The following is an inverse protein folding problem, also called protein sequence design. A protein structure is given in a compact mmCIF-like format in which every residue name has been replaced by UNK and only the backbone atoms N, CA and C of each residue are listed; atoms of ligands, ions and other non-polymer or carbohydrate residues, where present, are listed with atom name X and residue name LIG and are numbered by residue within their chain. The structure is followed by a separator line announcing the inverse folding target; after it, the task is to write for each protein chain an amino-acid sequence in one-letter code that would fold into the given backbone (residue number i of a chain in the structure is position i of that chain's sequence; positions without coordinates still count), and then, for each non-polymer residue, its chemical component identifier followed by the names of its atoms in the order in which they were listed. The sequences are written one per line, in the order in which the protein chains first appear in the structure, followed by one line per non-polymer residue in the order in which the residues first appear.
data_IF_269526025392
#
_entry.id   IF_269526025392
#
_cell.length_a   1.000
_cell.length_b   1.000
_cell.length_c   1.000
_cell.angle_alpha   90.00
_cell.angle_beta   90.00
_cell.angle_gamma   90.00
#
_symmetry.space_group_name_H-M   'P 1'
#
loop_
_entity.id
_entity.type
_entity.pdbx_description
1 polymer ?
#
# COMPACT_ATOMS: atom_id res chain seq x y z
N UNK A 1 37.80 -36.67 -22.41
CA UNK A 1 37.28 -37.12 -20.85
C UNK A 1 37.00 -35.53 -20.08
N UNK A 2 35.96 -35.41 -20.42
CA UNK A 2 35.73 -34.00 -19.09
C UNK A 2 35.49 -34.64 -18.46
N UNK A 3 35.89 -34.68 -16.91
CA UNK A 3 35.69 -35.04 -15.94
C UNK A 3 34.33 -33.91 -15.25
N UNK A 4 33.31 -34.48 -15.38
CA UNK A 4 31.57 -34.13 -15.03
C UNK A 4 31.99 -34.58 -13.57
N UNK A 5 32.39 -33.26 -12.85
CA UNK A 5 32.54 -32.90 -11.49
C UNK A 5 30.92 -32.97 -11.28
N UNK A 6 30.33 -33.61 -10.53
CA UNK A 6 29.04 -33.40 -10.28
C UNK A 6 28.95 -32.73 -8.71
N UNK A 7 28.38 -31.17 -9.37
CA UNK A 7 28.45 -30.06 -7.87
C UNK A 7 27.52 -30.62 -6.84
N UNK A 8 27.65 -31.83 -5.84
CA UNK A 8 26.83 -32.16 -4.91
C UNK A 8 27.26 -30.70 -3.91
N UNK A 9 25.90 -29.78 -3.93
CA UNK A 9 25.79 -28.97 -3.04
C UNK A 9 26.26 -29.59 -1.68
N UNK A 10 26.76 -29.32 -0.94
CA UNK A 10 26.62 -29.39 0.51
C UNK A 10 25.88 -29.34 1.66
N UNK A 11 24.92 -29.36 1.99
CA UNK A 11 23.76 -29.22 2.57
C UNK A 11 24.08 -29.22 4.02
N UNK A 12 24.71 -28.47 4.21
CA UNK A 12 24.46 -28.55 6.04
C UNK A 12 23.19 -27.97 6.40
N UNK A 13 22.74 -28.56 7.23
CA UNK A 13 20.76 -28.59 8.00
C UNK A 13 20.95 -27.35 8.73
N UNK A 14 21.92 -26.55 9.68
CA UNK A 14 21.83 -25.95 10.65
C UNK A 14 22.19 -24.82 9.76
N UNK A 15 21.44 -23.65 10.07
CA UNK A 15 21.64 -21.98 9.84
C UNK A 15 22.77 -21.43 10.45
N UNK A 16 23.38 -21.82 11.87
CA UNK A 16 24.54 -21.65 12.61
C UNK A 16 26.01 -21.65 11.61
N UNK A 17 26.19 -22.63 10.30
CA UNK A 17 26.58 -22.82 9.55
C UNK A 17 26.85 -21.60 8.66
N UNK A 18 25.76 -21.03 8.06
CA UNK A 18 25.79 -19.82 7.00
C UNK A 18 26.72 -18.82 7.62
N UNK A 19 25.81 -18.26 8.69
CA UNK A 19 26.18 -17.20 9.81
C UNK A 19 27.61 -16.79 10.16
N UNK A 20 28.37 -18.50 10.67
CA UNK A 20 29.58 -18.31 10.83
C UNK A 20 30.57 -18.31 9.40
N UNK A 21 29.83 -18.79 8.28
CA UNK A 21 30.43 -18.91 6.83
C UNK A 21 30.84 -17.07 6.24
N UNK A 22 29.92 -16.54 7.06
CA UNK A 22 29.81 -15.13 6.59
C UNK A 22 30.17 -14.17 7.91
N UNK A 23 31.06 -14.90 8.85
CA UNK A 23 31.64 -14.09 10.00
C UNK A 23 30.46 -13.48 11.00
N UNK A 24 29.32 -13.54 10.70
CA UNK A 24 28.45 -13.10 11.10
C UNK A 24 27.65 -14.07 12.75
N UNK A 25 28.14 -13.85 13.84
CA UNK A 25 27.81 -14.71 15.22
C UNK A 25 26.92 -14.70 15.99
N UNK A 26 25.96 -15.75 15.74
CA UNK A 26 24.77 -15.37 16.85
C UNK A 26 25.13 -15.52 18.31
N UNK A 27 24.74 -14.64 18.60
CA UNK A 27 25.10 -14.35 20.25
C UNK A 27 24.05 -15.71 20.76
N UNK A 28 24.95 -16.10 21.59
CA UNK A 28 24.81 -17.42 22.91
C UNK A 28 23.83 -17.06 23.76
N UNK A 29 23.95 -15.86 24.15
CA UNK A 29 23.01 -14.97 25.70
C UNK A 29 22.52 -13.84 24.64
N UNK A 30 21.38 -13.61 25.84
CA UNK A 30 20.35 -11.97 25.43
C UNK A 30 21.23 -10.74 25.51
N UNK A 31 21.56 -10.41 25.17
CA UNK A 31 22.30 -8.75 25.25
C UNK A 31 21.04 -7.55 25.61
N UNK A 32 21.49 -6.71 26.24
CA UNK A 32 21.02 -5.32 26.29
C UNK A 32 20.14 -5.07 25.42
N UNK A 33 21.10 -4.73 24.29
CA UNK A 33 20.68 -4.48 23.00
C UNK A 33 19.64 -5.33 22.33
N UNK A 34 19.98 -6.41 22.53
CA UNK A 34 18.60 -7.30 21.96
C UNK A 34 17.24 -7.48 22.33
N UNK A 35 17.47 -7.06 24.14
CA UNK A 35 15.94 -6.85 24.68
C UNK A 35 15.16 -5.64 24.27
N UNK A 36 16.12 -4.35 23.66
CA UNK A 36 15.62 -3.50 23.41
C UNK A 36 15.48 -3.16 21.96
N UNK A 37 15.75 -3.94 21.22
CA UNK A 37 15.33 -3.97 19.97
C UNK A 37 13.85 -4.59 19.62
N UNK A 38 13.99 -5.76 20.50
CA UNK A 38 13.03 -6.94 20.41
C UNK A 38 11.73 -6.03 21.15
N UNK A 39 11.75 -5.58 22.16
CA UNK A 39 10.92 -5.05 23.17
C UNK A 39 10.03 -3.79 22.24
N UNK A 40 11.00 -3.10 21.53
CA UNK A 40 10.30 -1.79 20.78
C UNK A 40 10.55 -2.45 19.61
N UNK A 41 10.21 -3.22 18.89
CA UNK A 41 10.19 -4.23 17.64
C UNK A 41 8.67 -4.82 17.44
N UNK A 42 8.54 -5.14 18.79
CA UNK A 42 7.08 -6.13 19.10
C UNK A 42 6.05 -4.91 19.56
N UNK A 43 6.54 -4.06 20.12
CA UNK A 43 5.26 -2.72 20.50
C UNK A 43 5.38 -2.26 18.93
N UNK A 44 6.04 -1.89 18.84
CA UNK A 44 5.55 -1.16 16.89
C UNK A 44 4.63 -2.23 16.29
N UNK A 45 5.17 -3.67 16.32
CA UNK A 45 4.08 -4.52 15.61
C UNK A 45 3.12 -4.14 16.13
N UNK A 46 2.53 -4.45 17.44
CA UNK A 46 1.12 -4.14 18.16
C UNK A 46 0.88 -3.81 17.85
N UNK A 47 0.84 -1.72 17.36
CA UNK A 47 0.75 -0.74 16.85
C UNK A 47 0.15 -0.58 15.63
N UNK A 48 1.27 -1.24 14.84
CA UNK A 48 0.70 -1.55 13.42
C UNK A 48 -0.48 -2.52 13.10
N UNK A 49 -0.40 -3.82 13.87
CA UNK A 49 -1.57 -4.30 13.37
C UNK A 49 -2.76 -4.26 13.93
N UNK A 50 -2.97 -3.06 15.20
CA UNK A 50 -4.27 -2.95 16.02
C UNK A 50 -4.38 -1.34 15.09
N UNK A 51 -3.67 -0.40 14.31
CA UNK A 51 -4.07 0.58 13.48
C UNK A 51 -4.72 0.01 12.78
N UNK A 52 -4.38 -0.58 11.36
CA UNK A 52 -4.74 -1.40 10.54
C UNK A 52 -5.88 -2.21 10.18
N UNK A 53 -6.13 -3.09 11.59
CA UNK A 53 -7.38 -3.79 12.14
C UNK A 53 -8.27 -2.53 11.85
N UNK A 54 -8.08 -1.74 12.38
CA UNK A 54 -9.04 -0.56 12.97
C UNK A 54 -9.52 0.21 10.95
N UNK A 55 -8.40 0.23 10.72
CA UNK A 55 -8.80 0.74 9.35
C UNK A 55 -9.51 -0.04 8.82
N UNK A 56 -9.50 -1.29 8.63
CA UNK A 56 -10.30 -2.30 7.98
C UNK A 56 -11.61 -2.53 8.47
N UNK A 57 -11.82 -2.61 9.72
CA UNK A 57 -13.17 -2.46 10.26
C UNK A 57 -13.69 -1.52 9.98
N UNK A 58 -13.08 0.04 9.77
CA UNK A 58 -13.55 1.16 9.44
C UNK A 58 -14.31 1.03 8.04
N UNK A 59 -13.76 0.99 7.13
CA UNK A 59 -13.56 0.32 5.65
C UNK A 59 -14.92 -0.44 5.24
N UNK A 60 -14.92 -1.45 6.46
CA UNK A 60 -16.57 -2.76 6.39
C UNK A 60 -17.60 -1.89 6.82
N UNK A 61 -17.24 -1.32 7.99
CA UNK A 61 -18.71 -0.98 9.11
C UNK A 61 -19.10 0.27 8.27
N UNK A 62 -18.77 1.15 7.56
CA UNK A 62 -19.32 2.46 6.80
C UNK A 62 -19.35 2.06 5.37
N UNK A 63 -20.81 2.56 4.92
CA UNK A 63 -20.88 2.20 3.50
C UNK A 63 -20.55 3.51 2.69
N UNK A 64 -20.44 4.47 2.92
CA UNK A 64 -19.53 5.53 2.20
C UNK A 64 -18.23 5.25 1.71
N UNK A 65 -17.67 4.30 2.06
CA UNK A 65 -16.59 3.74 2.25
C UNK A 65 -16.17 2.30 0.98
N UNK A 66 -17.50 1.88 0.75
CA UNK A 66 -17.62 1.21 -0.41
C UNK A 66 -17.41 1.29 -2.14
N UNK A 67 -16.59 2.43 -1.76
CA UNK A 67 -16.29 3.03 -3.57
C UNK A 67 -14.76 2.11 -3.78
N UNK A 68 -14.24 1.82 -4.90
CA UNK A 68 -13.67 1.37 -5.77
C UNK A 68 -11.95 1.46 -4.93
N UNK A 69 -11.84 2.87 -4.45
CA UNK A 69 -10.76 2.98 -4.18
C UNK A 69 -10.47 3.10 -2.99
N UNK A 70 -11.50 2.76 -1.67
CA UNK A 70 -11.49 2.48 -0.40
C UNK A 70 -11.03 1.03 -0.65
N UNK A 71 -11.64 0.04 -1.30
CA UNK A 71 -11.03 -1.25 -1.64
C UNK A 71 -9.48 -1.69 -2.01
N UNK A 72 -8.56 -0.38 -2.58
CA UNK A 72 -7.20 -0.04 -2.61
C UNK A 72 -6.30 -0.46 -1.06
N UNK A 73 -7.36 0.56 -0.50
CA UNK A 73 -6.51 1.41 0.82
C UNK A 73 -7.02 0.57 1.94
N UNK A 74 -8.42 -0.42 2.23
CA UNK A 74 -8.01 -1.24 3.09
C UNK A 74 -7.53 -3.01 2.32
N UNK A 75 -6.76 -3.22 1.31
CA UNK A 75 -6.10 -3.95 0.49
C UNK A 75 -4.35 -3.45 1.05
N UNK A 76 -4.13 -2.12 1.39
CA UNK A 76 -3.17 -1.47 1.92
C UNK A 76 -3.13 -2.19 3.72
N UNK A 77 -3.60 -1.54 3.72
CA UNK A 77 -3.86 -2.23 5.30
C UNK A 77 -4.10 -3.31 5.73
N UNK A 78 -4.33 -3.94 5.07
CA UNK A 78 -4.33 -5.75 5.26
C UNK A 78 -3.03 -5.83 4.60
N UNK A 79 -2.31 -5.28 3.90
CA UNK A 79 -1.06 -5.50 3.60
C UNK A 79 -0.02 -4.81 4.54
N UNK A 80 -0.12 -3.80 5.42
CA UNK A 80 0.25 -3.84 6.38
C UNK A 80 0.01 -4.77 8.03
N UNK A 81 -0.86 -4.66 7.91
CA UNK A 81 -1.31 -5.82 9.55
C UNK A 81 -0.35 -7.12 9.51
N UNK A 82 -0.71 -7.52 7.83
CA UNK A 82 0.16 -8.89 7.76
C UNK A 82 1.66 -8.34 7.72
N UNK A 83 2.10 -7.55 7.39
CA UNK A 83 3.69 -6.57 7.86
C UNK A 83 3.87 -7.01 9.49
N UNK A 84 3.23 -6.18 10.26
CA UNK A 84 3.03 -6.12 11.40
C UNK A 84 2.94 -7.78 12.12
N UNK A 85 2.19 -8.35 12.10
CA UNK A 85 2.63 -9.97 11.90
C UNK A 85 3.92 -10.99 11.49
N UNK A 86 4.36 -10.61 10.43
CA UNK A 86 5.59 -10.72 9.52
C UNK A 86 6.97 -10.51 10.72
N UNK A 87 6.71 -9.14 10.99
CA UNK A 87 7.81 -8.95 11.83
C UNK A 87 7.86 -9.03 13.07
N UNK A 88 6.17 -9.06 13.68
CA UNK A 88 6.68 -10.02 15.13
C UNK A 88 7.00 -11.26 14.72
N UNK A 89 6.45 -12.22 13.98
CA UNK A 89 7.41 -13.26 13.97
C UNK A 89 8.90 -13.38 13.56
N UNK A 90 9.44 -12.36 12.94
CA UNK A 90 10.70 -11.83 12.89
C UNK A 90 11.40 -11.66 14.25
N UNK A 91 10.94 -10.88 14.62
CA UNK A 91 11.48 -10.53 16.26
C UNK A 91 11.36 -11.69 17.32
N UNK A 92 10.49 -12.81 17.22
CA UNK A 92 10.58 -13.39 18.01
C UNK A 92 11.19 -14.60 17.63
N UNK A 93 12.01 -14.53 16.47
CA UNK A 93 12.89 -15.48 15.88
C UNK A 93 13.95 -15.08 15.95
N UNK A 94 14.85 -13.74 16.47
CA UNK A 94 16.32 -13.48 16.31
C UNK A 94 16.82 -13.59 17.28
N UNK A 95 18.39 -13.27 17.74
CA UNK A 95 19.31 -13.26 18.57
C UNK A 95 19.17 -15.10 18.71
N UNK A 96 19.84 -14.89 20.01
CA UNK A 96 20.21 -16.46 20.04
C UNK A 96 18.85 -17.40 19.84
N UNK A 97 17.90 -17.15 19.46
CA UNK A 97 16.78 -18.24 19.15
C UNK A 97 17.38 -18.84 17.71
N UNK A 98 17.98 -17.66 17.00
CA UNK A 98 18.38 -17.47 15.76
C UNK A 98 19.27 -19.37 15.43
N UNK A 99 19.69 -19.67 16.79
CA UNK A 99 20.68 -21.17 16.38
C UNK A 99 19.95 -22.44 16.54
N UNK A 100 18.74 -22.01 16.87
CA UNK A 100 17.22 -23.11 16.96
C UNK A 100 16.66 -23.45 15.40
N UNK A 101 16.51 -22.54 15.07
CA UNK A 101 15.87 -22.26 13.99
C UNK A 101 16.15 -23.57 12.60
N UNK A 102 15.32 -24.08 11.98
CA UNK A 102 15.79 -24.84 10.70
C UNK A 102 15.54 -24.32 9.85
N UNK A 103 16.53 -24.72 8.22
CA UNK A 103 16.29 -23.44 6.94
C UNK A 103 15.20 -23.29 6.63
N UNK A 104 14.02 -24.31 6.83
CA UNK A 104 12.78 -24.11 6.30
C UNK A 104 12.02 -22.83 7.18
N UNK A 105 12.26 -23.14 8.62
CA UNK A 105 11.72 -22.18 9.51
C UNK A 105 12.46 -20.76 9.49
N UNK A 106 13.60 -20.49 8.78
CA UNK A 106 14.22 -19.55 8.50
C UNK A 106 13.97 -18.99 7.24
N UNK A 107 13.76 -19.52 5.89
CA UNK A 107 13.61 -19.04 4.93
C UNK A 107 12.26 -18.52 4.71
N UNK A 108 10.78 -19.53 5.83
CA UNK A 108 9.52 -18.90 6.15
C UNK A 108 9.42 -17.43 6.64
N UNK A 109 10.23 -17.34 7.35
CA UNK A 109 10.56 -15.70 8.30
C UNK A 109 11.02 -15.05 7.06
N UNK A 110 12.27 -15.10 6.32
CA UNK A 110 12.40 -14.15 5.40
C UNK A 110 11.18 -14.04 4.87
N UNK A 111 10.64 -15.10 3.73
CA UNK A 111 9.35 -15.00 2.82
C UNK A 111 8.43 -14.13 3.58
N UNK A 112 8.01 -13.91 4.65
CA UNK A 112 6.78 -13.27 5.39
C UNK A 112 7.08 -12.01 5.05
N UNK A 113 8.16 -11.98 5.19
CA UNK A 113 9.18 -9.93 5.10
C UNK A 113 8.63 -9.83 3.50
N UNK A 114 9.07 -10.67 2.59
CA UNK A 114 9.32 -10.53 1.37
C UNK A 114 8.51 -10.11 1.07
N UNK A 115 7.09 -10.88 1.00
CA UNK A 115 5.71 -11.08 0.67
C UNK A 115 4.69 -9.43 1.43
N UNK A 116 5.34 -9.30 2.69
CA UNK A 116 4.63 -8.23 3.05
C UNK A 116 5.21 -7.37 2.39
N UNK A 117 6.51 -6.79 2.21
CA UNK A 117 7.39 -5.49 1.49
C UNK A 117 6.30 -5.22 0.17
N UNK A 118 6.79 -6.39 -0.64
CA UNK A 118 6.42 -6.67 -1.79
C UNK A 118 5.18 -5.99 -1.88
N UNK A 119 4.13 -6.80 -1.19
CA UNK A 119 2.91 -5.91 -1.30
C UNK A 119 2.42 -4.66 -1.10
N UNK A 120 3.02 -4.31 -0.37
CA UNK A 120 3.02 -2.65 0.56
C UNK A 120 3.70 -1.76 -0.66
N UNK A 121 5.01 -2.26 -1.88
CA UNK A 121 5.28 -1.13 -2.49
C UNK A 121 4.36 -1.50 -3.72
N UNK A 122 4.10 -2.82 -4.08
CA UNK A 122 2.78 -3.24 -5.24
C UNK A 122 1.69 -2.00 -4.96
N UNK A 123 0.96 -2.08 -3.64
CA UNK A 123 -0.23 -1.16 -3.35
C UNK A 123 -0.39 0.48 -3.45
N UNK A 124 0.85 0.77 -3.39
CA UNK A 124 1.25 2.47 -3.35
C UNK A 124 1.64 2.21 -4.59
N UNK A 125 2.33 1.46 -5.35
CA UNK A 125 2.55 1.69 -7.05
C UNK A 125 0.61 2.15 -7.61
N UNK A 126 0.17 1.07 -7.50
CA UNK A 126 -1.50 0.48 -7.95
C UNK A 126 -2.08 2.32 -7.47
N UNK A 127 -2.20 2.47 -6.31
CA UNK A 127 -2.37 4.01 -6.12
C UNK A 127 -2.16 5.17 -6.80
N UNK A 128 -0.51 4.95 -7.07
CA UNK A 128 0.07 6.21 -7.26
C UNK A 128 -1.08 6.06 -9.13
N UNK A 129 -0.41 4.72 -9.54
CA UNK A 129 -1.20 4.59 -10.99
C UNK A 129 -1.90 5.21 -11.33
N UNK A 130 -3.20 4.80 -10.22
CA UNK A 130 -4.41 5.31 -10.39
C UNK A 130 -4.87 7.03 -10.30
N UNK A 131 -3.99 7.20 -9.13
CA UNK A 131 -4.56 8.73 -9.48
C UNK A 131 -3.93 9.31 -9.96
N UNK A 132 -2.66 8.93 -11.20
CA UNK A 132 -2.18 9.52 -12.01
C UNK A 132 -2.98 9.67 -13.37
N UNK A 133 -3.76 8.34 -13.51
CA UNK A 133 -5.18 8.30 -14.38
C UNK A 133 -6.08 9.18 -14.54
N UNK A 134 -6.70 9.11 -13.37
CA UNK A 134 -7.04 10.10 -12.91
C UNK A 134 -7.33 11.16 -12.63
N UNK A 135 -5.87 11.93 -12.55
CA UNK A 135 -6.22 13.63 -12.71
C UNK A 135 -5.12 13.75 -14.07
N UNK A 136 -5.15 12.93 -15.02
CA UNK A 136 -4.14 14.06 -16.07
C UNK A 136 -5.49 13.36 -17.26
N UNK A 137 -6.22 12.29 -17.01
CA UNK A 137 -7.77 12.34 -17.73
C UNK A 137 -8.91 13.45 -17.82
N UNK A 138 -8.86 14.11 -16.18
CA UNK A 138 -9.74 15.03 -15.97
C UNK A 138 -11.09 13.98 -16.17
N UNK A 139 -10.73 12.75 -15.97
CA UNK A 139 -12.24 12.08 -15.95
C UNK A 139 -12.40 11.54 -14.20
N UNK A 140 -12.88 12.72 -13.23
CA UNK A 140 -13.23 12.77 -11.96
C UNK A 140 -14.10 11.63 -11.68
N UNK A 141 -14.86 10.87 -13.07
CA UNK A 141 -15.62 9.46 -12.69
C UNK A 141 -15.45 8.59 -13.64
N UNK A 142 -14.35 8.45 -13.98
CA UNK A 142 -13.46 7.27 -14.40
C UNK A 142 -13.55 5.81 -13.18
N UNK A 143 -15.08 5.67 -13.31
CA UNK A 143 -15.19 4.27 -12.67
C UNK A 143 -14.15 3.60 -12.69
N UNK A 144 -13.32 3.22 -11.85
CA UNK A 144 -12.32 2.10 -11.63
C UNK A 144 -13.37 0.96 -11.36
N UNK A 145 -13.51 0.13 -12.57
CA UNK A 145 -14.20 -1.10 -12.18
C UNK A 145 -13.92 -2.02 -10.92
N UNK A 146 -14.97 -2.59 -10.13
CA UNK A 146 -14.76 -3.35 -9.19
C UNK A 146 -13.57 -4.68 -9.61
N UNK A 147 -14.17 -4.90 -10.70
CA UNK A 147 -12.91 -6.40 -11.20
C UNK A 147 -11.91 -5.90 -11.65
N UNK A 148 -11.22 -4.52 -12.14
CA UNK A 148 -10.27 -3.85 -12.07
C UNK A 148 -9.41 -3.77 -10.69
N UNK A 149 -10.34 -3.42 -9.55
CA UNK A 149 -9.52 -3.39 -8.63
C UNK A 149 -8.94 -5.32 -7.90
N UNK A 150 -10.44 -5.95 -7.83
CA UNK A 150 -10.20 -7.03 -7.49
C UNK A 150 -8.93 -7.36 -8.30
N UNK A 151 -8.69 -7.66 -9.45
CA UNK A 151 -7.50 -8.12 -10.42
C UNK A 151 -6.19 -7.32 -9.90
N UNK A 152 -6.17 -6.17 -9.87
CA UNK A 152 -4.94 -5.65 -9.04
C UNK A 152 -4.41 -6.10 -7.87
N UNK A 153 -5.64 -6.06 -6.31
CA UNK A 153 -5.52 -7.60 -5.22
C UNK A 153 -4.66 -8.37 -5.86
N UNK A 154 -5.46 -8.95 -6.62
CA UNK A 154 -5.12 -10.62 -6.78
C UNK A 154 -3.66 -10.85 -7.48
N UNK A 155 -3.51 -9.86 -8.32
CA UNK A 155 -2.21 -9.48 -8.35
C UNK A 155 -0.88 -9.22 -7.62
N UNK A 156 -1.15 -8.19 -7.03
CA UNK A 156 -0.40 -7.43 -5.70
C UNK A 156 0.04 -8.95 -4.88
N UNK A 157 -0.74 -9.77 -4.46
CA UNK A 157 -0.52 -10.77 -3.62
C UNK A 157 0.22 -11.77 -4.13
N UNK A 158 -0.09 -12.08 -5.92
CA UNK A 158 0.99 -13.32 -6.44
C UNK A 158 1.78 -12.79 -6.52
N UNK A 159 2.53 -11.47 -7.06
CA UNK A 159 3.88 -11.07 -7.32
C UNK A 159 4.70 -11.02 -5.95
N UNK A 160 3.84 -10.87 -4.42
CA UNK A 160 4.55 -10.57 -3.14
C UNK A 160 4.51 -12.45 -3.02
N UNK A 161 4.05 -12.79 -2.84
CA UNK A 161 4.02 -14.37 -2.89
C UNK A 161 5.57 -14.91 -3.68
N UNK A 162 5.27 -15.20 -4.98
CA UNK A 162 6.14 -15.24 -6.09
C UNK A 162 8.31 -14.87 -5.55
N UNK A 163 7.67 -13.33 -4.85
CA UNK A 163 8.61 -12.90 -4.52
C UNK A 163 9.77 -12.96 -2.91
N UNK A 164 8.66 -13.92 -2.30
CA UNK A 164 8.99 -14.27 -1.33
C UNK A 164 9.86 -15.45 -1.44
N UNK A 165 9.33 -16.27 -2.02
CA UNK A 165 9.41 -17.49 -2.53
C UNK A 165 10.85 -17.41 -3.51
N UNK A 166 10.79 -17.01 -4.11
CA UNK A 166 12.38 -16.87 -4.81
C UNK A 166 13.67 -17.01 -4.28
N UNK A 167 13.71 -16.86 -3.00
CA UNK A 167 14.95 -16.92 -2.52
C UNK A 167 15.49 -18.22 -1.88
N UNK A 168 14.49 -18.96 -1.41
CA UNK A 168 13.90 -20.24 -0.59
C UNK A 168 14.35 -21.12 -2.21
N UNK A 169 13.79 -20.80 -3.20
CA UNK A 169 13.76 -21.71 -4.47
C UNK A 169 14.84 -21.57 -5.60
N UNK A 170 14.69 -20.34 -6.17
CA UNK A 170 15.95 -20.37 -7.22
C UNK A 170 17.46 -19.01 -6.74
N UNK A 171 17.33 -18.45 -5.73
CA UNK A 171 18.61 -17.40 -5.29
C UNK A 171 18.63 -17.77 -4.25
N UNK A 172 18.98 -18.94 -3.69
CA UNK A 172 19.24 -19.31 -2.14
C UNK A 172 21.37 -19.47 -2.49
N UNK A 173 21.75 -19.41 -1.77
CA UNK A 173 23.54 -19.67 -1.80
C UNK A 173 24.34 -20.91 -1.34
N UNK A 174 23.45 -21.84 -0.80
CA UNK A 174 23.53 -23.33 -0.32
C UNK A 174 24.60 -24.10 -1.57
N UNK A 175 24.64 -23.98 -2.75
CA UNK A 175 25.37 -23.91 -3.63
C UNK A 175 26.55 -23.37 -3.53
N UNK A 176 26.54 -22.23 -3.91
CA UNK A 176 27.50 -21.08 -3.99
C UNK A 176 27.86 -20.05 -2.72
N UNK A 177 28.41 -20.68 -1.96
CA UNK A 177 28.73 -20.18 -0.93
C UNK A 177 29.60 -18.78 -0.82
N UNK A 178 30.30 -18.47 -1.46
CA UNK A 178 30.84 -17.15 -2.01
C UNK A 178 29.85 -16.00 -1.98
N UNK A 179 28.61 -16.38 -2.56
CA UNK A 179 27.53 -15.52 -2.90
C UNK A 179 26.47 -15.20 -1.85
N UNK A 180 26.87 -15.58 -0.43
CA UNK A 180 25.86 -15.69 0.53
C UNK A 180 26.39 -14.29 1.20
N UNK A 181 24.99 -13.58 1.90
CA UNK A 181 24.68 -12.05 1.81
C UNK A 181 25.19 -11.90 3.56
N UNK A 182 26.10 -11.03 3.99
CA UNK A 182 25.86 -10.82 5.27
C UNK A 182 25.06 -10.30 6.62
N UNK A 183 23.72 -9.80 5.42
CA UNK A 183 23.08 -9.24 6.28
C UNK A 183 21.57 -10.27 6.43
N UNK A 184 21.39 -11.08 5.15
CA UNK A 184 20.87 -12.40 5.18
C UNK A 184 21.30 -14.16 4.70
N UNK A 185 22.17 -14.54 5.55
CA UNK A 185 23.09 -16.13 5.28
C UNK A 185 22.92 -17.02 4.67
N UNK A 186 21.58 -16.90 4.49
CA UNK A 186 21.12 -18.00 3.43
C UNK A 186 20.68 -17.38 1.89
N UNK A 187 20.53 -15.71 1.95
CA UNK A 187 20.15 -15.19 0.73
C UNK A 187 21.27 -15.41 -0.01
N UNK A 188 20.86 -15.64 -1.55
CA UNK A 188 22.11 -14.76 -2.69
C UNK A 188 22.41 -13.17 -2.58
N UNK A 189 23.42 -13.16 -2.53
CA UNK A 189 23.63 -11.09 -2.54
C UNK A 189 23.09 -10.78 -4.12
N UNK A 190 22.97 -11.73 -4.87
CA UNK A 190 22.63 -11.30 -6.49
C UNK A 190 21.39 -11.41 -6.12
N UNK A 191 20.19 -12.05 -5.42
CA UNK A 191 18.67 -11.56 -5.39
C UNK A 191 18.75 -10.74 -4.57
N UNK A 192 19.94 -10.25 -3.29
CA UNK A 192 19.55 -8.45 -2.65
C UNK A 192 19.63 -7.40 -3.43
N UNK A 193 20.59 -7.27 -4.61
CA UNK A 193 20.64 -6.54 -5.25
C UNK A 193 19.58 -6.29 -6.35
N UNK A 194 19.16 -7.16 -7.02
CA UNK A 194 17.93 -7.18 -7.61
C UNK A 194 16.73 -6.55 -7.17
N UNK A 195 16.82 -7.41 -5.63
CA UNK A 195 15.24 -7.00 -4.97
C UNK A 195 15.36 -5.08 -4.55
N UNK A 196 16.50 -5.39 -4.03
CA UNK A 196 17.07 -3.38 -3.38
C UNK A 196 16.77 -2.65 -4.84
N UNK A 197 17.25 -3.19 -6.21
CA UNK A 197 17.06 -2.39 -7.42
C UNK A 197 15.83 -1.87 -8.04
N UNK A 198 15.09 -3.47 -8.08
CA UNK A 198 14.06 -3.19 -8.29
C UNK A 198 12.42 -2.26 -7.31
N UNK A 199 12.88 -2.51 -6.15
CA UNK A 199 12.09 -1.76 -5.30
C UNK A 199 12.38 0.16 -5.30
N UNK A 200 13.75 0.39 -5.79
CA UNK A 200 14.54 1.74 -5.84
C UNK A 200 13.88 2.42 -7.36
N UNK A 201 14.15 1.46 -8.12
CA UNK A 201 13.23 1.75 -9.49
C UNK A 201 11.99 2.02 -9.35
N UNK A 202 11.05 1.33 -8.62
CA UNK A 202 9.50 1.40 -8.30
C UNK A 202 9.72 3.07 -7.72
N UNK A 203 10.39 3.09 -6.72
CA UNK A 203 10.28 4.41 -5.80
C UNK A 203 10.74 5.67 -7.04
N UNK A 204 11.55 5.20 -7.82
CA UNK A 204 12.04 6.56 -8.85
C UNK A 204 10.43 6.54 -9.98
N UNK A 205 9.63 6.12 -10.52
CA UNK A 205 8.71 5.68 -11.29
C UNK A 205 7.56 6.13 -10.10
N UNK A 206 7.22 6.18 -8.92
CA UNK A 206 6.35 6.64 -8.29
C UNK A 206 6.61 7.74 -8.13
N UNK A 207 7.63 8.59 -7.47
CA UNK A 207 8.12 9.96 -7.84
C UNK A 207 7.71 10.59 -9.12
N UNK A 208 8.33 10.02 -9.84
CA UNK A 208 8.38 11.06 -11.48
C UNK A 208 6.81 10.97 -11.72
N UNK A 209 5.72 9.79 -11.08
CA UNK A 209 4.56 10.21 -11.24
C UNK A 209 3.70 11.05 -10.79
N UNK A 210 4.20 11.42 -9.15
CA UNK A 210 3.56 12.48 -8.60
C UNK A 210 4.22 13.84 -8.19
N UNK A 211 4.93 13.78 -8.96
CA UNK A 211 5.94 14.85 -9.30
C UNK A 211 5.21 15.48 -10.95
N UNK A 212 4.99 14.69 -11.95
CA UNK A 212 3.74 14.89 -12.88
C UNK A 212 2.43 15.42 -12.74
N UNK A 213 1.79 14.56 -11.53
CA UNK A 213 1.20 15.30 -11.07
C UNK A 213 0.50 16.67 -10.74
N UNK A 214 1.55 16.99 -9.72
CA UNK A 214 1.97 17.97 -8.95
C UNK A 214 2.20 19.20 -9.71
N UNK A 215 3.02 19.06 -10.46
CA UNK A 215 3.44 20.10 -11.79
C UNK A 215 1.66 20.12 -12.06
N UNK A 216 1.03 19.26 -12.64
CA UNK A 216 -0.49 19.44 -13.66
C UNK A 216 -1.44 20.11 -12.88
N UNK A 217 -1.23 20.01 -11.36
CA UNK A 217 -2.35 20.49 -11.13
C UNK A 217 -1.81 22.12 -10.21
N UNK A 218 -0.78 22.41 -10.17
CA UNK A 218 -0.04 23.86 -10.11
C UNK A 218 -0.59 24.46 -11.35
N UNK A 219 0.24 24.16 -12.57
CA UNK A 219 -0.26 24.27 -13.81
C UNK A 219 -2.08 24.98 -14.00
N UNK A 220 -2.73 23.75 -13.89
CA UNK A 220 -3.89 24.33 -14.03
C UNK A 220 -4.71 25.18 -12.52
N UNK A 221 -4.29 25.12 -11.55
CA UNK A 221 -4.39 25.77 -10.51
C UNK A 221 -3.86 27.59 -10.78
N UNK A 222 -2.89 27.68 -11.24
CA UNK A 222 -2.78 29.15 -11.92
C UNK A 222 -3.46 29.73 -13.14
N UNK A 223 -3.97 28.85 -13.86
CA UNK A 223 -4.55 29.05 -15.14
C UNK A 223 -6.60 29.21 -14.36
N UNK A 224 -6.96 28.09 -13.51
CA UNK A 224 -7.92 28.30 -13.20
C UNK A 224 -8.51 29.42 -11.93
N UNK A 225 -7.45 30.02 -11.44
CA UNK A 225 -7.71 31.07 -9.92
C UNK A 225 -8.11 32.22 -11.07
N UNK A 226 -8.78 32.33 -12.00
CA UNK A 226 -9.77 33.48 -12.33
C UNK A 226 -11.09 33.00 -12.30
N UNK A 227 -11.35 31.53 -11.79
CA UNK A 227 -12.89 31.43 -12.21
C UNK A 227 -13.84 30.16 -11.10
N UNK A 228 -12.92 29.74 -10.12
CA UNK A 228 -13.54 28.73 -9.58
C UNK A 228 -12.24 27.98 -7.87
N UNK A 229 -12.79 28.88 -6.96
CA UNK A 229 -11.71 28.01 -5.64
C UNK A 229 -11.97 26.71 -5.19
N UNK A 230 -12.80 26.13 -5.19
CA UNK A 230 -13.36 25.28 -4.50
C UNK A 230 -13.40 23.72 -4.99
N UNK A 231 -12.95 23.46 -6.01
CA UNK A 231 -12.37 22.37 -6.84
C UNK A 231 -10.89 21.94 -6.79
N UNK A 232 -10.36 23.16 -6.91
CA UNK A 232 -8.32 23.12 -7.04
C UNK A 232 -8.33 23.05 -5.29
N UNK A 233 -9.17 23.59 -4.38
CA UNK A 233 -8.54 23.09 -2.98
C UNK A 233 -8.58 21.31 -2.65
N UNK A 234 -9.51 20.79 -2.99
CA UNK A 234 -9.97 19.43 -2.75
C UNK A 234 -9.12 18.48 -3.16
N UNK A 235 -8.42 19.14 -4.68
CA UNK A 235 -7.60 18.39 -5.28
C UNK A 235 -6.23 18.25 -4.59
N UNK A 236 -5.97 19.94 -4.47
CA UNK A 236 -4.42 20.01 -3.88
C UNK A 236 -4.31 18.99 -2.36
N UNK A 237 -5.40 19.03 -1.37
CA UNK A 237 -5.32 18.46 0.04
C UNK A 237 -5.64 17.10 -0.51
N UNK A 238 -5.63 16.30 -1.10
CA UNK A 238 -4.99 14.95 -1.96
C UNK A 238 -4.08 15.00 -2.21
N UNK A 239 -3.67 15.83 -3.21
CA UNK A 239 -2.29 16.05 -3.21
C UNK A 239 -1.59 15.55 -2.38
N UNK A 240 -1.67 16.79 -1.55
CA UNK A 240 -0.81 16.83 -0.40
C UNK A 240 -0.96 15.82 0.75
N UNK A 241 -1.74 14.79 0.74
CA UNK A 241 -1.87 13.76 1.65
C UNK A 241 -1.09 12.71 1.14
N UNK A 242 -1.68 12.28 -0.75
CA UNK A 242 -0.83 10.93 -1.33
C UNK A 242 0.88 11.51 -1.02
N UNK A 243 1.26 12.65 -1.45
CA UNK A 243 3.08 13.19 -1.33
C UNK A 243 3.61 12.87 0.25
N UNK A 244 2.40 13.02 1.09
CA UNK A 244 3.29 12.55 3.15
C UNK A 244 3.32 11.19 2.84
N UNK A 245 2.03 10.22 2.13
CA UNK A 245 2.39 8.74 1.99
C UNK A 245 3.70 8.41 1.21
N UNK A 246 3.98 8.95 0.23
CA UNK A 246 5.11 8.59 -0.87
C UNK A 246 6.62 8.90 -0.14
N UNK A 247 6.59 10.34 0.64
CA UNK A 247 7.41 10.53 1.79
C UNK A 247 7.82 9.79 2.65
N UNK A 248 7.18 9.39 3.66
CA UNK A 248 6.99 8.72 4.51
C UNK A 248 7.65 7.20 4.21
N UNK A 249 7.33 7.08 3.22
CA UNK A 249 7.25 5.42 2.74
C UNK A 249 8.86 5.39 1.97
N UNK A 250 9.30 6.88 1.27
CA UNK A 250 10.40 6.62 0.90
C UNK A 250 11.77 6.93 2.04
N UNK A 251 11.54 7.93 3.23
CA UNK A 251 12.36 7.61 3.87
C UNK A 251 12.23 6.42 5.23
N UNK A 252 11.48 6.19 5.28
CA UNK A 252 11.37 4.62 6.06
C UNK A 252 12.16 3.70 5.51
N UNK A 253 12.08 2.94 3.88
CA UNK A 253 12.35 2.26 3.64
C UNK A 253 13.78 2.46 2.67
N UNK A 254 13.78 3.66 2.30
CA UNK A 254 15.85 4.35 1.52
C UNK A 254 16.53 3.13 2.51
N UNK A 255 17.17 3.56 4.05
CA UNK A 255 18.07 3.13 4.78
C UNK A 255 18.31 1.39 4.97
N UNK A 256 17.31 0.55 4.90
CA UNK A 256 16.66 -0.58 4.17
C UNK A 256 17.25 -1.22 2.98
N UNK A 257 16.90 -0.70 2.10
CA UNK A 257 16.89 -0.85 0.63
C UNK A 257 18.59 -0.79 0.33
N UNK A 258 19.22 0.69 0.85
CA UNK A 258 20.96 0.97 0.67
C UNK A 258 21.26 -0.25 1.88
N UNK A 259 21.12 -0.43 2.76
CA UNK A 259 22.12 -1.53 3.48
C UNK A 259 21.95 -2.92 2.64
N UNK A 260 20.92 -3.14 2.37
CA UNK A 260 20.65 -4.74 1.11
C UNK A 260 21.68 -4.71 -0.08
N UNK A 261 21.21 -3.29 -0.49
CA UNK A 261 22.50 -3.04 -1.94
C UNK A 261 24.01 -3.36 -1.59
N UNK A 262 24.62 -2.07 -0.41
CA UNK A 262 26.19 -2.29 0.11
C UNK A 262 26.33 -3.64 0.71
N UNK A 263 25.72 -4.42 1.04
CA UNK A 263 25.65 -5.94 1.12
C UNK A 263 25.55 -6.79 -0.02
N UNK A 264 24.88 -6.41 -1.15
CA UNK A 264 25.09 -7.30 -2.01
C UNK A 264 26.50 -6.99 -2.96
N UNK A 265 26.36 -5.71 -3.06
CA UNK A 265 27.86 -4.95 -3.76
C UNK A 265 29.03 -5.06 -3.32
N UNK A 266 29.36 -4.71 -2.05
CA UNK A 266 30.39 -5.04 -1.20
C UNK A 266 30.94 -6.44 -0.37
N UNK A 267 29.65 -7.40 0.10
CA UNK A 267 30.01 -8.17 0.60
C UNK A 267 30.43 -7.79 2.30
N UNK A 268 31.10 -8.91 2.54
CA UNK A 268 32.03 -9.14 3.76
C UNK A 268 32.60 -7.37 3.95
N UNK A 269 32.93 -6.76 3.70
CA UNK A 269 33.38 -5.46 3.43
C UNK A 269 32.31 -4.47 4.14
N UNK A 270 31.27 -4.64 3.61
CA UNK A 270 29.94 -3.46 4.68
C UNK A 270 29.70 -3.62 5.68
N UNK A 271 30.04 -2.71 6.34
CA UNK A 271 29.28 -2.29 7.91
C UNK A 271 28.00 -2.69 7.96
N UNK A 272 27.10 -3.42 7.02
CA UNK A 272 25.78 -3.04 6.57
C UNK A 272 24.98 -3.58 7.77
N UNK A 273 25.59 -5.15 8.26
CA UNK A 273 25.49 -5.75 9.90
C UNK A 273 24.95 -4.72 11.11
N UNK A 274 25.90 -3.93 10.94
CA UNK A 274 25.87 -2.67 12.57
C UNK A 274 24.71 -1.97 12.20
N UNK A 275 23.94 -2.02 11.16
CA UNK A 275 22.32 -0.81 11.05
C UNK A 275 21.55 -1.78 10.79
N UNK A 276 21.75 -3.23 10.16
CA UNK A 276 20.65 -4.09 10.07
C UNK A 276 19.14 -3.99 11.20
N UNK A 277 19.53 -3.92 12.25
CA UNK A 277 18.19 -4.19 13.04
C UNK A 277 17.36 -2.60 13.20
N UNK A 278 18.23 -1.77 13.26
CA UNK A 278 17.25 -0.64 13.38
C UNK A 278 16.98 -0.43 11.97
N UNK A 279 17.38 -0.61 10.80
CA UNK A 279 16.78 -0.37 9.72
C UNK A 279 15.41 -0.70 9.12
N UNK A 280 15.29 -2.30 9.67
CA UNK A 280 14.15 -2.99 10.05
C UNK A 280 12.78 -2.43 10.53
N UNK A 281 13.25 -2.08 12.01
CA UNK A 281 12.32 -1.03 12.79
C UNK A 281 12.08 -0.13 12.12
N UNK A 282 12.93 0.82 11.41
CA UNK A 282 12.11 1.96 10.86
C UNK A 282 11.45 1.52 9.55
N UNK A 283 11.81 0.40 8.34
CA UNK A 283 10.95 0.03 7.95
C UNK A 283 9.70 -0.09 7.92
N UNK A 284 9.31 -1.14 9.00
CA UNK A 284 8.51 -1.37 10.04
C UNK A 284 7.32 0.10 10.34
N UNK A 285 8.17 0.55 11.12
CA UNK A 285 6.95 2.29 11.12
C UNK A 285 6.39 2.35 10.11
N UNK A 286 7.02 2.10 9.16
CA UNK A 286 6.07 2.93 7.12
C UNK A 286 4.64 2.08 7.26
N UNK A 287 4.39 1.00 8.19
CA UNK A 287 2.90 0.57 8.28
C UNK A 287 2.26 1.32 9.36
N UNK A 288 2.88 2.03 10.08
CA UNK A 288 2.13 3.06 11.16
C UNK A 288 1.43 4.64 10.19
N UNK A 289 2.39 4.80 9.18
CA UNK A 289 2.31 5.94 8.61
C UNK A 289 0.73 6.01 7.80
N UNK A 290 0.17 5.18 7.16
CA UNK A 290 -1.14 5.19 6.43
C UNK A 290 -1.87 5.19 7.32
N UNK A 291 -2.53 4.76 8.27
CA UNK A 291 -3.57 4.92 9.21
C UNK A 291 -3.01 6.45 10.04
N UNK A 292 -2.48 6.78 10.38
CA UNK A 292 -2.01 7.93 10.86
C UNK A 292 -2.41 9.52 10.24
N UNK A 293 -1.59 9.06 8.71
CA UNK A 293 -2.64 10.11 7.52
C UNK A 293 -3.61 9.97 7.31
N UNK A 294 -4.50 8.93 6.98
CA UNK A 294 -5.81 8.11 6.99
C UNK A 294 -6.87 8.97 7.86
N UNK A 295 -6.38 9.06 9.41
CA UNK A 295 -6.97 9.72 10.76
C UNK A 295 -6.78 11.59 10.37
N UNK A 296 -5.77 11.69 10.19
CA UNK A 296 -5.78 13.49 10.09
C UNK A 296 -6.45 13.90 8.88
N UNK A 297 -6.42 13.06 7.76
CA UNK A 297 -6.74 14.10 6.51
C UNK A 297 -8.22 13.98 5.90
N UNK A 298 -8.84 12.42 6.10
CA UNK A 298 -10.19 12.07 5.76
C UNK A 298 -11.14 12.17 7.14
N UNK A 299 -11.82 13.06 7.24
CA UNK A 299 -13.11 13.27 8.50
C UNK A 299 -13.67 12.45 8.87
N UNK A 300 -14.06 11.74 7.93
CA UNK A 300 -14.95 10.46 7.35
C UNK A 300 -14.37 9.43 8.53
N UNK A 301 -13.48 9.22 8.29
CA UNK A 301 -12.25 8.25 8.93
C UNK A 301 -12.00 8.24 10.18
N UNK A 302 -11.60 9.37 10.55
CA UNK A 302 -11.32 10.17 11.93
C UNK A 302 -12.94 9.67 12.37
N UNK A 303 -13.98 10.33 11.89
CA UNK A 303 -15.38 10.29 12.67
C UNK A 303 -15.35 8.45 12.74
N UNK A 304 -15.26 8.07 12.24
CA UNK A 304 -15.17 6.16 12.19
C UNK A 304 -14.47 6.05 12.94
N UNK A 305 -13.24 6.05 13.36
CA UNK A 305 -12.56 5.45 14.28
C UNK A 305 -13.01 6.23 15.67
N UNK A 306 -13.52 7.41 16.10
CA UNK A 306 -14.21 8.19 17.57
C UNK A 306 -14.98 6.95 17.29
N UNK A 307 -16.21 6.44 16.65
CA UNK A 307 -17.19 5.59 17.25
C UNK A 307 -16.73 4.65 17.60
N UNK A 308 -15.54 3.94 16.84
CA UNK A 308 -14.94 2.46 17.09
C UNK A 308 -14.95 2.41 18.63
N UNK A 309 -13.71 3.35 18.92
CA UNK A 309 -13.21 3.50 20.30
C UNK A 309 -14.16 3.59 21.11
N UNK A 310 -14.86 4.55 20.91
CA UNK A 310 -15.98 4.74 21.61
C UNK A 310 -16.71 3.47 22.08
N UNK A 311 -17.20 2.71 21.15
CA UNK A 311 -17.70 1.33 21.29
C UNK A 311 -17.27 0.25 22.33
N UNK A 312 -15.91 0.28 22.41
CA UNK A 312 -14.79 -0.80 22.52
C UNK A 312 -14.33 -0.09 24.22
N UNK A 313 -14.82 1.01 24.50
CA UNK A 313 -14.29 1.63 25.68
C UNK A 313 -15.37 1.66 26.92
N UNK A 314 -17.03 1.37 26.41
CA UNK A 314 -18.02 1.07 27.11
C UNK A 314 -18.68 2.40 27.07
N UNK A 315 -18.09 3.50 26.68
CA UNK A 315 -19.21 4.87 27.02
C UNK A 315 -20.43 4.86 26.01
N UNK A 316 -20.87 4.21 25.58
CA UNK A 316 -22.25 3.69 24.82
C UNK A 316 -23.36 3.74 25.29
N UNK A 317 -23.15 3.95 26.65
CA UNK A 317 -24.31 4.14 27.73
C UNK A 317 -24.92 5.64 27.88
N UNK A 318 -25.97 5.57 26.84
CA UNK A 318 -26.80 7.08 26.98
C UNK A 318 -27.14 8.02 26.80
N UNK A 319 -26.66 8.15 24.73
CA UNK A 319 -27.09 8.79 24.18
C UNK A 319 -28.20 7.75 23.18
N UNK A 320 -29.49 8.40 22.93
CA UNK A 320 -30.34 8.24 21.85
C UNK A 320 -29.64 8.23 20.79
N UNK A 321 -29.93 6.75 20.11
CA UNK A 321 -29.79 6.83 18.58
C UNK A 321 -30.55 7.69 18.55
N UNK A 322 -30.22 9.16 17.79
CA UNK A 322 -30.32 9.84 16.55
C UNK A 322 -30.50 8.65 15.26
N UNK A 323 -31.66 8.41 15.15
CA UNK A 323 -31.85 7.46 14.12
C UNK A 323 -30.96 7.92 12.72
N UNK A 324 -30.19 7.43 12.05
CA UNK A 324 -29.70 7.94 11.17
C UNK A 324 -30.82 8.65 10.33
N UNK A 325 -30.75 9.63 9.70
CA UNK A 325 -31.79 10.24 8.53
C UNK A 325 -31.50 8.92 7.55
N UNK A 326 -32.67 8.11 7.47
CA UNK A 326 -32.87 7.50 5.99
C UNK A 326 -33.22 8.93 5.30
N UNK A 327 -32.23 9.18 4.79
CA UNK A 327 -32.57 9.71 3.52
C UNK A 327 -32.59 8.80 2.88
N UNK A 328 -34.27 8.86 2.72
CA UNK A 328 -35.19 8.57 1.92
C UNK A 328 -34.73 9.18 0.27
N UNK A 329 -34.60 8.80 -0.59
CA UNK A 329 -34.24 8.79 -1.67
C UNK A 329 -34.84 10.33 -1.95
N UNK A 330 -34.49 11.13 -1.41
CA UNK A 330 -34.93 12.90 -2.12
C UNK A 330 -35.13 12.26 -3.67
N UNK A 331 -36.11 12.40 -4.25
CA UNK A 331 -35.84 12.54 -6.04
C UNK A 331 -34.57 14.05 -6.22
N UNK A 332 -33.77 13.43 -6.62
CA UNK A 332 -32.92 14.06 -7.23
C UNK A 332 -33.96 15.38 -7.82
N UNK A 333 -33.00 16.48 -7.36
CA UNK A 333 -33.62 18.05 -7.37
C UNK A 333 -33.89 18.10 -9.05
N UNK A 334 -35.31 18.23 -9.47
CA UNK A 334 -35.79 18.34 -10.91
C UNK A 334 -34.75 19.55 -11.11
N UNK A 335 -33.61 19.76 -11.94
CA UNK A 335 -32.61 20.68 -13.19
C UNK A 335 -34.17 21.68 -13.23
N UNK A 336 -33.95 22.99 -13.05
CA UNK A 336 -35.07 24.14 -13.35
C UNK A 336 -35.05 23.66 -14.82
N UNK A 337 -36.33 23.63 -15.43
CA UNK A 337 -36.89 23.69 -16.40
C UNK A 337 -36.34 24.83 -17.32
N UNK A 338 -34.88 25.24 -18.08
CA UNK A 338 -35.03 25.89 -18.80
C UNK A 338 -35.73 26.64 -20.01
N UNK A 339 -36.89 27.26 -19.38
CA UNK A 339 -37.77 27.95 -20.68
C UNK A 339 -36.96 28.71 -21.02
N UNK A 340 -36.87 28.70 -22.73
CA UNK A 340 -36.13 29.88 -23.38
C UNK A 340 -36.97 30.70 -23.79
N UNK A 341 -37.49 31.75 -23.55
CA UNK A 341 -38.44 32.66 -24.21
C UNK A 341 -37.75 33.65 -25.44
N UNK A 342 -38.43 33.28 -26.54
CA UNK A 342 -38.45 33.76 -27.84
C UNK A 342 -40.00 34.13 -27.96
N UNK A 343 -39.46 35.80 -28.43
CA UNK A 343 -40.23 36.64 -28.35
C UNK A 343 -41.28 36.19 -29.74
N UNK A 344 -42.68 35.87 -29.89
CA UNK A 344 -43.55 35.67 -30.59
C UNK A 344 -44.13 34.19 -30.62
N UNK A 345 -43.80 33.17 -30.16
CA UNK A 345 -45.00 32.04 -30.13
C UNK A 345 -44.51 31.31 -28.63
N UNK A 346 -45.96 30.86 -28.68
CA UNK A 346 -46.13 30.08 -27.22
C UNK A 346 -45.17 28.75 -26.75
N UNK A 347 -44.61 28.97 -25.43
CA UNK A 347 -43.98 28.32 -24.54
C UNK A 347 -43.96 26.72 -24.52
N UNK A 348 -42.86 26.51 -25.30
CA UNK A 348 -42.44 24.36 -25.79
C UNK A 348 -41.87 24.31 -24.42
N UNK A 349 -42.01 23.48 -23.39
CA UNK A 349 -40.86 22.72 -22.68
C UNK A 349 -40.75 21.55 -23.23
N UNK A 350 -39.18 21.14 -23.27
CA UNK A 350 -39.31 20.16 -23.47
C UNK A 350 -38.63 18.92 -22.80
N UNK A 351 -39.05 18.25 -22.29
CA UNK A 351 -39.04 16.87 -21.09
C UNK A 351 -37.95 15.72 -21.97
N UNK A 352 -36.45 15.58 -21.31
CA UNK A 352 -35.76 14.79 -21.84
C UNK A 352 -35.79 13.55 -21.13
N UNK A 353 -36.59 12.70 -22.05
CA UNK A 353 -36.57 11.10 -21.31
C UNK A 353 -35.19 10.05 -21.62
N UNK A 354 -34.55 9.91 -20.58
CA UNK A 354 -33.31 9.20 -20.28
C UNK A 354 -33.21 7.92 -20.63
N UNK A 355 -34.39 6.81 -21.30
CA UNK A 355 -34.70 5.70 -21.38
C UNK A 355 -34.90 5.39 -22.77
N UNK A 356 -33.90 5.74 -24.24
CA UNK A 356 -34.22 4.85 -24.58
C UNK A 356 -33.01 4.71 -25.72
N UNK A 357 -32.36 4.07 -26.31
CA UNK A 357 -31.61 3.82 -27.24
C UNK A 357 -32.32 3.37 -28.55
N UNK A 358 -31.96 4.43 -29.62
CA UNK A 358 -32.03 4.74 -30.64
C UNK A 358 -32.78 5.75 -31.40
N UNK A 359 -31.71 5.76 -32.52
CA UNK A 359 -31.89 6.69 -33.39
C UNK A 359 -33.51 7.39 -33.94
N UNK A 360 -33.77 8.80 -33.71
CA UNK A 360 -35.42 9.34 -34.61
C UNK A 360 -35.60 10.09 -34.11
N UNK A 361 -35.40 11.16 -34.65
CA UNK A 361 -36.28 12.84 -34.19
C UNK A 361 -37.51 12.61 -35.03
N UNK A 362 -38.85 12.03 -34.05
CA UNK A 362 -40.07 12.45 -34.88
C UNK A 362 -40.63 13.79 -34.45
N UNK A 363 -41.08 14.40 -35.15
CA UNK A 363 -41.67 15.73 -35.63
C UNK A 363 -43.41 15.34 -35.50
N UNK A 364 -43.82 15.45 -34.21
CA UNK A 364 -45.34 15.38 -34.19
C UNK A 364 -46.01 16.11 -35.00
N UNK A 365 -46.91 16.01 -36.06
CA UNK A 365 -47.66 16.71 -37.10
C UNK A 365 -48.67 16.95 -36.13
N UNK A 366 -49.36 18.41 -36.28
CA UNK A 366 -50.65 18.62 -35.77
C UNK A 366 -51.74 18.44 -37.41
N UNK A 367 -52.58 17.16 -37.09
CA UNK A 367 -53.55 17.15 -38.22
C UNK A 367 -54.45 17.63 -37.60
N UNK A 368 -54.75 19.45 -38.47
CA UNK A 368 -55.96 20.00 -38.06
C UNK A 368 -56.63 19.26 -39.74
N UNK A 369 -58.09 18.67 -39.67
CA UNK A 369 -58.89 18.33 -40.64
C UNK A 369 -60.34 19.26 -40.55
N UNK A 370 -60.37 19.92 -41.15
CA UNK A 370 -61.37 20.74 -41.31
C UNK A 370 -63.08 20.25 -41.08
#
# INVERSE_FOLDING_TARGET
MESSTSNTCYYSHNVTFFYNLVGKKISVAWTTRDYVVIGLGLTVCFIVVLANLMVMVAIFMNRRFHFPIYYLLGNMAAADLFAGVSYANLMLNTGPWTSTLTKEQWYTRGALIDISLTASVANLLAVAVERHQTILTMQLHSKMSKRRVVLLIVCIWAVGIAMGLVPSMLWNCECQLDDCSTVAPLYSRRFLVFWAALNLLTFFIMVAMYTRIFVYVRYQSLYVSQHSSEHGQTVFNLMKTISMVLGAFVICWTPGLMTLLLDGLLGKDSHANDYEKFCLVIAECNSLVNPVIYSLRDEEMRRTFKRILCCLCGRGGGRQREPLPLEIDSPLPEEPLHCVHKSDDPTLCLSQDTNNKEDGWTMAGNDIST
#
